data_IF_749503285218
#
_entry.id   IF_749503285218
#
_cell.length_a   1.000
_cell.length_b   1.000
_cell.length_c   1.000
_cell.angle_alpha   90.00
_cell.angle_beta   90.00
_cell.angle_gamma   90.00
#
_symmetry.space_group_name_H-M   'P 1'
#
loop_
_entity.id
_entity.type
_entity.pdbx_description
1 polymer ?
#
# COMPACT_ATOMS: atom_id res chain seq x y z
N UNK A 1 26.57 6.72 -10.23
CA UNK A 1 25.82 5.77 -10.00
C UNK A 1 25.91 4.49 -8.98
N UNK A 2 25.36 5.68 -8.00
CA UNK A 2 25.39 4.76 -6.44
C UNK A 2 24.50 4.23 -6.29
N UNK A 3 25.07 2.51 -6.46
CA UNK A 3 25.17 1.35 -6.68
C UNK A 3 23.67 1.32 -5.20
N UNK A 4 22.40 0.63 -5.23
CA UNK A 4 21.71 0.64 -4.13
C UNK A 4 21.78 -0.51 -3.19
N UNK A 5 22.07 -0.44 -2.27
CA UNK A 5 22.35 -1.13 -1.13
C UNK A 5 21.08 -1.74 -0.92
N UNK A 6 20.96 -3.46 -1.11
CA UNK A 6 19.98 -4.12 -0.45
C UNK A 6 19.77 -3.83 0.70
N UNK A 7 18.97 -4.02 1.38
CA UNK A 7 18.90 -4.27 3.02
C UNK A 7 19.34 -5.68 3.19
N UNK A 8 20.38 -6.04 4.45
CA UNK A 8 20.33 -6.92 4.75
C UNK A 8 19.31 -7.74 5.74
N UNK A 9 19.36 -8.85 5.20
CA UNK A 9 17.94 -10.05 6.30
C UNK A 9 18.64 -9.52 7.93
N UNK A 10 17.54 -9.55 8.71
CA UNK A 10 17.88 -9.01 10.15
C UNK A 10 18.20 -10.43 11.04
N UNK A 11 19.14 -9.99 12.23
CA UNK A 11 19.52 -11.40 12.81
C UNK A 11 17.96 -12.12 13.91
N UNK A 12 17.89 -12.71 14.62
CA UNK A 12 16.83 -13.18 15.45
C UNK A 12 16.54 -12.00 16.46
N UNK A 13 17.90 -11.67 16.86
CA UNK A 13 18.18 -10.63 17.91
C UNK A 13 17.81 -9.23 17.73
N UNK A 14 18.34 -9.20 16.20
CA UNK A 14 17.87 -7.77 15.72
C UNK A 14 15.86 -7.76 15.37
N UNK A 15 15.28 -9.04 15.50
CA UNK A 15 14.04 -9.16 14.88
C UNK A 15 13.57 -8.79 16.24
N UNK A 16 13.86 -9.61 17.42
CA UNK A 16 12.78 -9.17 18.61
C UNK A 16 13.38 -7.40 19.49
N UNK A 17 14.09 -7.09 19.04
CA UNK A 17 14.22 -5.56 18.99
C UNK A 17 13.63 -5.01 18.25
N UNK A 18 13.23 -4.90 16.83
CA UNK A 18 12.74 -4.43 16.13
C UNK A 18 11.17 -4.83 16.47
N UNK A 19 10.78 -5.85 16.69
CA UNK A 19 9.21 -5.53 17.31
C UNK A 19 9.20 -4.97 18.96
N UNK A 20 10.18 -5.50 19.50
CA UNK A 20 9.76 -4.34 20.79
C UNK A 20 9.78 -2.60 20.49
N UNK A 21 10.63 -2.41 19.53
CA UNK A 21 10.53 -0.88 19.10
C UNK A 21 9.28 -0.67 18.71
N UNK A 22 8.61 -2.08 17.76
CA UNK A 22 6.86 -1.03 16.96
C UNK A 22 6.15 -1.32 18.24
N UNK A 23 5.83 -1.95 19.01
CA UNK A 23 5.21 -2.91 19.97
C UNK A 23 4.83 -1.82 21.06
N UNK A 24 6.27 -1.19 21.90
CA UNK A 24 6.43 -0.36 23.39
C UNK A 24 7.01 0.85 22.80
N UNK A 25 8.06 0.96 21.86
CA UNK A 25 8.33 2.61 22.49
C UNK A 25 7.91 3.35 21.26
N UNK A 26 7.30 2.59 20.17
CA UNK A 26 6.85 3.07 18.65
C UNK A 26 5.40 3.55 18.65
N UNK A 27 4.82 2.29 19.53
CA UNK A 27 3.59 2.50 19.74
C UNK A 27 2.60 1.69 18.00
N UNK A 28 3.61 1.74 17.31
CA UNK A 28 3.70 1.56 15.79
C UNK A 28 1.93 0.33 15.70
N UNK A 29 2.15 -0.72 16.33
CA UNK A 29 1.06 -2.07 17.00
C UNK A 29 0.00 -0.97 17.36
N UNK A 30 -0.49 0.40 17.89
CA UNK A 30 -1.77 0.81 18.17
C UNK A 30 -2.40 1.04 16.88
N UNK A 31 -1.93 1.12 15.89
CA UNK A 31 -2.66 1.62 14.78
C UNK A 31 -2.58 0.42 13.84
N UNK A 32 -1.19 -0.40 13.61
CA UNK A 32 -0.87 -1.56 12.52
C UNK A 32 -1.17 -3.08 13.19
N UNK A 33 -1.24 -3.75 12.24
CA UNK A 33 -1.27 -4.97 12.74
C UNK A 33 -0.34 -5.70 12.27
N UNK A 34 0.75 -7.26 13.38
CA UNK A 34 2.07 -7.33 13.25
C UNK A 34 1.62 -8.89 13.89
N UNK A 35 1.71 -10.07 12.56
CA UNK A 35 1.51 -10.93 12.84
C UNK A 35 0.28 -11.77 13.44
N UNK A 36 -0.63 -10.89 13.16
CA UNK A 36 -2.08 -10.90 14.08
C UNK A 36 -2.58 -10.47 15.27
N UNK A 37 -1.52 -9.73 15.74
CA UNK A 37 -1.49 -8.90 16.95
C UNK A 37 -1.12 -7.24 16.30
N UNK A 38 -1.99 -6.11 17.06
CA UNK A 38 -2.40 -4.87 17.12
C UNK A 38 -3.50 -4.39 16.54
N UNK A 39 -3.51 -2.68 16.12
CA UNK A 39 -4.59 -2.39 15.47
C UNK A 39 -4.57 -2.72 13.73
N UNK A 40 -6.15 -1.97 13.41
CA UNK A 40 -6.19 -2.34 12.16
C UNK A 40 -6.56 -1.04 11.68
N UNK A 41 -6.52 -0.11 12.02
CA UNK A 41 -6.53 1.19 11.60
C UNK A 41 -5.51 1.52 10.18
N UNK A 42 -4.18 1.17 10.36
CA UNK A 42 -3.48 1.17 9.56
C UNK A 42 -3.21 -0.25 8.58
N UNK A 43 -2.26 -0.58 7.59
CA UNK A 43 -2.00 -1.58 6.75
C UNK A 43 -1.69 -2.87 7.82
N UNK A 44 -1.42 -4.14 7.43
CA UNK A 44 -0.60 -4.99 7.68
C UNK A 44 0.52 -4.98 7.73
N UNK A 45 1.81 -4.62 8.77
CA UNK A 45 2.95 -5.03 8.45
C UNK A 45 3.54 -6.64 8.49
N UNK A 46 2.75 -7.21 8.78
CA UNK A 46 3.29 -8.81 8.56
C UNK A 46 3.60 -9.21 6.94
N UNK A 47 3.02 -8.38 6.31
CA UNK A 47 2.74 -8.38 4.70
C UNK A 47 3.77 -7.42 4.17
N UNK A 48 4.61 -6.22 4.74
CA UNK A 48 5.31 -5.74 3.97
C UNK A 48 6.41 -5.54 3.34
N UNK A 49 7.49 -6.18 3.81
CA UNK A 49 8.41 -6.80 2.56
C UNK A 49 8.04 -7.76 1.59
N UNK A 50 6.57 -8.28 1.41
CA UNK A 50 6.32 -8.86 0.41
C UNK A 50 5.80 -8.20 -0.59
N UNK A 51 5.34 -7.05 -0.40
CA UNK A 51 4.75 -6.26 -0.93
C UNK A 51 5.51 -4.92 -1.57
N UNK A 52 6.05 -4.03 -0.30
CA UNK A 52 5.96 -2.63 -0.41
C UNK A 52 7.94 -2.92 -0.99
N UNK A 53 8.10 -1.53 -1.47
CA UNK A 53 9.66 -1.07 -2.10
C UNK A 53 10.51 -1.28 -0.33
N UNK A 54 11.63 -0.85 -0.67
CA UNK A 54 12.65 -0.67 0.65
C UNK A 54 12.52 0.95 0.81
N UNK A 55 12.38 1.83 -0.54
CA UNK A 55 12.25 3.47 -0.80
C UNK A 55 10.85 3.39 -0.02
N UNK A 56 9.60 2.80 0.08
CA UNK A 56 8.35 2.92 0.59
C UNK A 56 8.09 3.04 1.75
N UNK A 57 8.88 1.77 2.35
CA UNK A 57 8.89 1.71 3.76
C UNK A 57 9.06 2.20 4.18
N UNK A 58 10.69 3.24 3.76
CA UNK A 58 11.78 4.20 4.54
C UNK A 58 10.76 5.76 4.74
N UNK A 59 10.19 6.17 3.55
CA UNK A 59 9.24 7.11 2.86
C UNK A 59 7.98 7.34 4.11
N UNK A 60 7.39 5.84 4.09
CA UNK A 60 6.25 5.75 5.12
C UNK A 60 6.27 6.32 6.47
N UNK A 61 7.24 5.85 6.82
CA UNK A 61 7.49 6.22 8.35
C UNK A 61 8.47 7.64 8.06
N UNK A 62 9.69 8.12 7.45
CA UNK A 62 10.31 9.43 7.86
C UNK A 62 8.89 10.59 7.35
N UNK A 63 8.00 10.02 6.78
CA UNK A 63 7.55 10.82 6.20
C UNK A 63 6.41 11.23 5.20
N UNK A 64 5.16 10.43 6.14
CA UNK A 64 3.89 9.84 6.06
C UNK A 64 3.05 10.75 5.14
N UNK A 65 3.07 11.76 5.33
CA UNK A 65 2.28 12.96 4.54
C UNK A 65 2.91 13.37 3.17
N UNK A 66 3.76 12.50 2.76
CA UNK A 66 4.86 13.06 1.13
C UNK A 66 3.99 11.43 0.65
N UNK A 67 3.78 10.36 1.20
CA UNK A 67 3.32 9.19 0.19
C UNK A 67 2.04 9.13 0.51
N UNK A 68 1.48 9.79 1.31
CA UNK A 68 -0.17 10.24 1.46
C UNK A 68 -0.53 11.17 1.76
N UNK A 69 -0.67 12.02 1.31
CA UNK A 69 -1.50 13.89 1.87
C UNK A 69 -2.30 13.30 3.40
N UNK A 70 -2.96 12.75 3.03
CA UNK A 70 -4.37 12.89 4.16
C UNK A 70 -4.01 11.60 5.12
N UNK A 71 -3.01 11.17 5.21
CA UNK A 71 -2.22 10.47 6.07
C UNK A 71 -2.55 10.65 7.18
N UNK A 72 -3.04 9.42 8.86
CA UNK A 72 -3.27 10.06 10.28
C UNK A 72 -1.99 9.97 10.67
N UNK A 73 -1.19 8.88 9.89
CA UNK A 73 0.35 8.49 10.45
C UNK A 73 0.76 9.11 10.68
N UNK A 74 1.23 9.86 11.98
CA UNK A 74 2.38 10.77 12.50
C UNK A 74 3.86 10.31 11.73
N UNK A 75 4.27 11.72 11.92
CA UNK A 75 5.50 11.73 11.43
C UNK A 75 6.43 10.78 12.69
N UNK A 76 7.13 10.49 13.02
CA UNK A 76 7.98 9.84 14.47
C UNK A 76 9.25 10.24 14.20
N UNK A 77 9.96 10.81 14.99
CA UNK A 77 11.11 11.30 15.09
C UNK A 77 11.94 9.86 15.83
N UNK A 78 12.38 9.20 15.66
CA UNK A 78 13.50 8.65 16.11
C UNK A 78 14.90 8.26 15.24
N UNK A 79 15.66 7.34 16.41
CA UNK A 79 17.10 7.36 16.18
C UNK A 79 17.65 7.12 14.85
N UNK A 80 18.38 7.27 13.93
CA UNK A 80 18.75 6.62 12.35
C UNK A 80 18.75 4.87 12.77
N UNK A 81 19.57 4.50 13.89
CA UNK A 81 20.16 3.02 13.70
C UNK A 81 18.64 2.07 14.12
N UNK A 82 17.43 3.09 14.52
CA UNK A 82 16.20 2.50 14.96
C UNK A 82 15.46 2.52 13.38
N UNK A 83 15.68 3.57 12.82
CA UNK A 83 15.08 3.65 11.60
C UNK A 83 15.30 2.45 10.59
N UNK A 84 16.34 2.35 10.10
CA UNK A 84 17.18 1.57 9.62
C UNK A 84 16.62 -0.26 10.47
N UNK A 85 17.08 -0.57 11.68
CA UNK A 85 16.23 -1.64 12.22
C UNK A 85 15.22 -1.80 11.87
N UNK A 86 14.01 -1.41 11.84
CA UNK A 86 12.45 -1.30 11.51
C UNK A 86 12.65 -1.43 9.94
N UNK A 87 12.97 -0.71 9.28
CA UNK A 87 13.19 -0.38 7.62
C UNK A 87 13.35 -1.83 7.27
N UNK A 88 14.89 -2.57 7.50
CA UNK A 88 14.89 -3.80 7.64
C UNK A 88 14.48 -4.84 8.24
N UNK A 89 13.79 -4.65 8.85
CA UNK A 89 12.75 -6.01 9.65
C UNK A 89 11.40 -6.18 8.92
N UNK A 90 11.05 -4.52 8.23
CA UNK A 90 9.48 -4.71 7.53
C UNK A 90 9.92 -5.20 6.69
N UNK A 91 11.16 -4.53 5.35
CA UNK A 91 11.52 -5.16 3.95
C UNK A 91 11.35 -6.68 3.90
N UNK A 92 12.18 -7.66 5.15
CA UNK A 92 11.97 -9.14 5.49
C UNK A 92 11.02 -9.30 5.72
N UNK A 93 10.07 -9.01 6.47
CA UNK A 93 8.40 -9.64 7.00
C UNK A 93 8.23 -10.55 5.74
N UNK A 94 7.72 -11.49 5.95
CA UNK A 94 6.93 -12.73 4.96
C UNK A 94 7.74 -13.17 3.96
N UNK A 95 9.03 -12.95 3.85
CA UNK A 95 9.97 -13.37 2.78
C UNK A 95 9.58 -15.20 2.64
N UNK A 96 9.33 -15.83 4.26
CA UNK A 96 9.32 -17.19 3.89
C UNK A 96 7.77 -17.18 3.51
N UNK A 97 6.53 -16.56 4.07
CA UNK A 97 5.10 -16.61 3.41
C UNK A 97 4.58 -16.63 2.02
N UNK A 98 6.14 -15.91 1.15
CA UNK A 98 5.79 -15.35 -0.45
C UNK A 98 5.18 -17.25 -1.13
N UNK A 99 5.74 -18.25 -0.16
CA UNK A 99 5.37 -19.42 -0.61
C UNK A 99 3.60 -19.87 0.06
N UNK A 100 3.63 -19.14 1.24
CA UNK A 100 2.13 -19.58 1.78
C UNK A 100 0.64 -18.75 1.41
N UNK A 101 1.24 -17.68 1.41
CA UNK A 101 -0.11 -16.44 0.72
C UNK A 101 0.58 -16.51 -0.81
N UNK A 102 1.44 -16.97 -1.51
CA UNK A 102 1.24 -16.88 -2.81
C UNK A 102 0.51 -18.66 -2.74
N UNK A 103 0.44 -19.77 -2.31
CA UNK A 103 -0.42 -20.47 -2.50
C UNK A 103 -2.13 -20.20 -2.00
N UNK A 104 -2.16 -19.12 -1.51
CA UNK A 104 -4.01 -18.60 -0.91
C UNK A 104 -3.95 -18.02 -1.56
N UNK A 105 -3.33 -16.98 -2.42
CA UNK A 105 -3.55 -16.32 -3.62
C UNK A 105 -3.33 -17.24 -5.18
N UNK A 106 -3.65 -18.71 -4.92
CA UNK A 106 -3.72 -19.43 -5.55
C UNK A 106 -5.30 -19.17 -6.39
N UNK A 107 -4.83 -19.55 -7.18
CA UNK A 107 -6.06 -19.55 -8.94
C UNK A 107 -7.52 -19.69 -7.62
N UNK A 108 -8.26 -18.35 -7.79
CA UNK A 108 -9.71 -18.51 -7.79
C UNK A 108 -9.61 -19.29 -8.59
N UNK A 109 -10.84 -19.87 -8.61
CA UNK A 109 -11.06 -20.82 -9.81
C UNK A 109 -12.41 -20.19 -10.74
N UNK A 110 -12.69 -18.79 -10.74
CA UNK A 110 -12.45 -18.19 -11.80
C UNK A 110 -11.42 -16.65 -11.85
N UNK A 111 -11.26 -17.22 -13.16
CA UNK A 111 -10.54 -16.42 -14.10
C UNK A 111 -11.50 -14.79 -14.06
N UNK A 112 -12.22 -14.13 -13.10
CA UNK A 112 -12.95 -13.20 -13.03
C UNK A 112 -11.70 -11.87 -13.68
N UNK A 113 -11.35 -12.04 -15.20
CA UNK A 113 -10.48 -10.61 -15.75
C UNK A 113 -12.31 -9.63 -15.71
N UNK A 114 -12.33 -8.85 -14.55
CA UNK A 114 -13.69 -8.35 -14.35
C UNK A 114 -12.79 -7.02 -14.73
N UNK A 115 -13.38 -5.98 -15.86
CA UNK A 115 -13.00 -5.54 -16.83
C UNK A 115 -13.45 -3.97 -15.60
N UNK A 116 -12.39 -3.28 -16.16
CA UNK A 116 -12.47 -1.42 -15.17
C UNK A 116 -13.51 -1.21 -15.48
N UNK A 117 -14.38 -1.31 -16.58
CA UNK A 117 -15.50 -0.66 -17.01
C UNK A 117 -16.75 -1.37 -16.01
N UNK A 118 -16.81 -2.66 -15.61
CA UNK A 118 -17.96 -3.24 -14.49
C UNK A 118 -17.52 -2.86 -12.78
N UNK A 119 -16.07 -2.86 -12.83
CA UNK A 119 -15.69 -2.79 -11.01
C UNK A 119 -16.06 -1.38 -10.80
N UNK A 120 -15.05 -0.09 -11.70
CA UNK A 120 -14.13 0.51 -11.31
C UNK A 120 -15.19 1.84 -11.90
N UNK A 121 -15.46 2.06 -12.98
CA UNK A 121 -16.09 2.89 -13.88
C UNK A 121 -17.46 3.02 -13.22
N UNK A 122 -18.19 2.57 -12.72
CA UNK A 122 -19.41 2.91 -12.30
C UNK A 122 -19.38 3.93 -11.04
N UNK A 123 -17.97 4.47 -10.63
CA UNK A 123 -17.72 5.12 -9.46
C UNK A 123 -16.62 6.39 -10.11
N UNK A 124 -15.63 6.07 -10.75
CA UNK A 124 -14.77 6.42 -11.08
C UNK A 124 -14.39 6.80 -12.50
N UNK A 125 -16.03 6.57 -13.30
CA UNK A 125 -15.63 6.78 -14.61
C UNK A 125 -15.28 6.15 -15.47
N UNK A 126 -15.75 6.12 -17.32
CA UNK A 126 -15.15 4.93 -17.83
C UNK A 126 -14.02 4.80 -18.60
N UNK A 127 -13.05 6.54 -18.72
CA UNK A 127 -12.26 7.13 -18.83
C UNK A 127 -11.07 7.56 -17.79
N UNK A 128 -11.97 7.25 -16.37
CA UNK A 128 -10.98 7.68 -14.77
C UNK A 128 -10.83 8.68 -14.15
N UNK A 129 -11.95 9.36 -15.08
CA UNK A 129 -12.22 11.03 -14.69
C UNK A 129 -13.46 11.40 -13.42
N UNK A 130 -13.21 10.35 -12.46
CA UNK A 130 -14.43 10.42 -11.24
C UNK A 130 -15.73 10.69 -11.56
N UNK A 131 -16.48 10.58 -12.55
CA UNK A 131 -17.68 10.86 -13.37
C UNK A 131 -18.49 9.57 -13.54
N UNK A 132 -18.25 8.71 -12.64
CA UNK A 132 -19.06 7.16 -13.49
C UNK A 132 -20.68 7.78 -12.91
N UNK A 133 -21.55 6.76 -13.53
CA UNK A 133 -23.11 7.07 -12.81
C UNK A 133 -23.36 7.07 -11.48
N UNK A 134 -22.59 6.21 -10.68
CA UNK A 134 -22.81 6.14 -9.26
C UNK A 134 -21.88 7.62 -8.45
N UNK A 135 -20.98 8.19 -8.93
CA UNK A 135 -20.44 9.16 -8.04
C UNK A 135 -21.04 10.28 -7.91
N UNK A 136 -22.44 11.26 -8.25
CA UNK A 136 -22.94 11.71 -7.96
C UNK A 136 -23.57 11.42 -6.87
N UNK A 137 -24.07 10.39 -6.08
CA UNK A 137 -24.52 9.60 -5.19
C UNK A 137 -23.86 9.60 -3.84
N UNK A 138 -22.80 9.97 -4.05
CA UNK A 138 -21.50 9.42 -3.19
C UNK A 138 -21.55 10.67 -2.55
N UNK A 139 -21.03 10.62 -0.87
CA UNK A 139 -20.48 11.99 -0.05
C UNK A 139 -19.83 12.51 -0.59
N UNK A 140 -18.46 11.71 -0.92
CA UNK A 140 -17.07 11.98 -1.22
C UNK A 140 -17.08 11.60 -2.92
N UNK A 141 -16.60 12.50 -3.60
CA UNK A 141 -16.43 12.42 -5.34
C UNK A 141 -15.31 11.11 -5.55
N UNK A 142 -15.26 10.11 -5.96
CA UNK A 142 -14.69 9.42 -6.23
C UNK A 142 -12.90 9.91 -7.22
N UNK A 143 -11.88 9.27 -6.57
CA UNK A 143 -10.60 9.73 -7.14
C UNK A 143 -10.86 9.91 -9.01
N UNK A 144 -10.59 10.84 -9.16
CA UNK A 144 -10.27 11.33 -10.66
C UNK A 144 -8.89 10.95 -11.13
N UNK A 145 -8.54 10.02 -11.84
CA UNK A 145 -7.73 9.26 -12.19
C UNK A 145 -6.66 10.04 -13.12
N UNK A 146 -7.38 10.84 -14.15
CA UNK A 146 -6.82 11.69 -15.29
C UNK A 146 -6.44 13.02 -14.47
N UNK A 147 -6.55 12.58 -13.33
CA UNK A 147 -5.72 14.47 -13.03
C UNK A 147 -4.44 14.20 -12.06
N UNK A 148 -3.12 14.20 -13.20
CA UNK A 148 -1.85 14.15 -13.62
C UNK A 148 -1.01 14.49 -12.24
N UNK A 149 -1.41 16.00 -11.88
CA UNK A 149 -1.15 16.98 -10.59
C UNK A 149 -1.03 16.20 -9.20
N UNK A 150 -1.86 15.16 -9.02
CA UNK A 150 -2.67 14.51 -7.92
C UNK A 150 -1.95 12.57 -8.00
N UNK A 151 -1.93 11.90 -9.13
CA UNK A 151 -2.05 10.47 -9.55
C UNK A 151 -0.05 10.53 -9.47
N UNK A 152 0.28 11.99 -10.04
CA UNK A 152 1.51 11.44 -10.03
C UNK A 152 2.14 11.57 -8.54
N UNK A 153 1.92 11.84 -7.37
CA UNK A 153 2.26 12.08 -6.23
C UNK A 153 2.19 10.69 -5.28
N UNK A 154 1.18 9.93 -6.31
CA UNK A 154 1.04 8.58 -5.71
C UNK A 154 1.66 7.99 -5.96
N UNK A 155 2.48 6.79 -5.12
CA UNK A 155 3.17 5.52 -5.79
C UNK A 155 2.21 3.97 -6.32
N UNK A 156 2.83 3.12 -7.02
CA UNK A 156 2.61 2.36 -7.22
C UNK A 156 1.42 1.28 -6.34
N UNK A 157 2.55 1.39 -4.51
CA UNK A 157 1.85 0.90 -4.09
C UNK A 157 1.15 1.51 -3.36
N UNK A 158 0.86 2.92 -3.34
CA UNK A 158 -0.29 3.65 -2.30
C UNK A 158 -1.44 3.33 -3.16
N UNK A 159 -1.49 3.40 -4.60
CA UNK A 159 -2.40 2.56 -5.17
C UNK A 159 -2.94 1.27 -5.11
N UNK A 160 -2.23 0.47 -4.83
CA UNK A 160 -1.94 -1.21 -5.08
C UNK A 160 -2.92 -1.38 -3.39
N UNK A 161 -2.52 -0.91 -2.53
CA UNK A 161 -3.21 -0.37 -1.19
C UNK A 161 -4.68 -0.02 -1.21
N UNK A 162 -4.54 0.35 -1.71
CA UNK A 162 -5.85 1.50 -1.60
C UNK A 162 -6.76 1.11 -2.59
N UNK A 163 -6.49 0.31 -3.37
CA UNK A 163 -7.65 -0.89 -4.49
C UNK A 163 -7.48 -2.22 -3.37
N UNK A 164 -6.49 -2.67 -3.31
CA UNK A 164 -6.22 -4.08 -2.20
C UNK A 164 -7.33 -4.04 -0.33
N UNK A 165 -7.18 -3.05 -0.34
CA UNK A 165 -7.38 -2.73 1.33
C UNK A 165 -8.81 -1.54 1.26
N UNK A 166 -9.15 -1.25 0.63
CA UNK A 166 -10.34 0.06 -0.10
C UNK A 166 -9.82 1.07 0.56
N UNK A 167 -10.74 2.08 0.42
CA UNK A 167 -10.63 3.26 0.73
C UNK A 167 -10.85 3.72 2.35
N UNK A 168 -11.19 2.81 3.21
CA UNK A 168 -11.20 3.04 4.76
C UNK A 168 -9.42 2.73 5.08
N UNK A 169 -9.21 2.11 4.95
CA UNK A 169 -7.38 1.85 5.05
C UNK A 169 -6.97 2.84 5.28
N UNK A 170 -7.07 3.88 3.96
CA UNK A 170 -6.36 4.71 3.47
C UNK A 170 -6.80 5.74 4.02
N UNK A 171 -7.52 5.67 4.72
CA UNK A 171 -8.02 7.73 5.76
C UNK A 171 -8.95 8.12 4.55
N UNK A 172 -9.98 7.34 3.57
CA UNK A 172 -10.86 7.67 2.32
C UNK A 172 -12.22 7.29 2.80
N UNK A 173 -13.03 7.54 1.56
CA UNK A 173 -14.13 6.76 1.83
C UNK A 173 -14.15 5.32 1.75
N UNK A 174 -15.41 5.51 3.06
CA UNK A 174 -16.07 3.58 3.00
C UNK A 174 -16.45 3.07 1.50
N UNK A 175 -17.22 4.09 0.93
CA UNK A 175 -17.66 3.71 -0.54
C UNK A 175 -16.16 2.78 -1.07
N UNK A 176 -15.77 3.00 -1.41
CA UNK A 176 -14.45 2.81 -2.12
C UNK A 176 -13.90 1.53 -1.37
N UNK A 177 -14.95 0.09 -1.59
CA UNK A 177 -14.63 -1.16 -0.98
C UNK A 177 -13.13 -2.14 -1.39
N UNK A 178 -12.89 -3.27 -0.30
CA UNK A 178 -11.82 -3.35 -0.61
C UNK A 178 -12.24 -4.79 -1.20
N UNK A 179 -10.80 -4.96 -2.41
CA UNK A 179 -10.84 -5.40 -3.73
C UNK A 179 -9.49 -6.64 -3.54
N UNK A 180 -9.27 -6.59 -1.99
CA UNK A 180 -7.93 -7.88 -2.29
C UNK A 180 -9.24 -9.35 -1.89
N UNK A 181 -9.66 -9.08 -1.51
CA UNK A 181 -10.56 -10.67 -1.62
C UNK A 181 -10.95 -10.98 -2.68
N UNK A 182 -11.39 -10.40 -3.85
CA UNK A 182 -12.30 -10.68 -5.35
C UNK A 182 -11.24 -10.60 -6.35
N UNK A 183 -10.05 -9.78 -6.25
CA UNK A 183 -8.76 -9.88 -7.29
C UNK A 183 -7.51 -10.09 -6.61
N UNK A 184 -6.96 -10.98 -7.25
CA UNK A 184 -5.62 -11.54 -7.47
C UNK A 184 -4.41 -10.06 -7.09
N UNK A 185 -3.63 -10.53 -6.73
CA UNK A 185 -2.75 -8.99 -6.88
C UNK A 185 -1.86 -8.80 -8.16
N UNK A 186 -2.08 -9.70 -9.28
CA UNK A 186 -1.98 -9.47 -10.27
C UNK A 186 -3.16 -8.80 -11.42
N UNK A 187 -4.17 -8.55 -10.84
CA UNK A 187 -5.26 -7.96 -11.54
C UNK A 187 -4.94 -6.43 -11.20
N UNK A 188 -4.52 -6.53 -9.76
CA UNK A 188 -4.58 -5.06 -8.93
C UNK A 188 -3.23 -4.38 -9.62
N UNK A 189 -2.42 -4.81 -9.74
CA UNK A 189 -1.06 -4.36 -10.78
C UNK A 189 -1.67 -4.17 -11.76
N UNK A 190 -2.13 -4.88 -12.73
CA UNK A 190 -3.25 -4.58 -14.10
C UNK A 190 -3.62 -3.04 -13.64
N UNK A 191 -4.45 -3.11 -12.62
CA UNK A 191 -5.48 -1.81 -12.69
C UNK A 191 -4.75 -0.50 -12.24
N UNK A 192 -3.62 -0.98 -11.37
CA UNK A 192 -2.67 0.37 -11.60
C UNK A 192 -1.58 1.03 -12.56
N UNK A 193 -1.83 0.01 -13.33
CA UNK A 193 -1.15 0.17 -14.85
C UNK A 193 -2.05 0.93 -15.69
N UNK A 194 -3.51 0.84 -15.57
CA UNK A 194 -4.49 1.39 -16.31
C UNK A 194 -4.54 2.38 -15.84
N UNK A 195 -4.33 3.08 -14.50
CA UNK A 195 -4.89 4.38 -13.61
C UNK A 195 -3.31 5.34 -14.58
N UNK A 196 -2.31 4.88 -14.07
CA UNK A 196 -0.88 5.66 -14.67
C UNK A 196 -1.46 5.91 -16.38
N UNK A 197 -1.60 4.87 -17.00
CA UNK A 197 -2.57 5.10 -18.44
C UNK A 197 -3.63 6.76 -18.71
N UNK A 198 -4.25 6.62 -17.15
CA UNK A 198 -5.45 7.38 -17.45
C UNK A 198 -4.63 8.94 -17.33
N UNK A 199 -4.17 8.87 -16.69
CA UNK A 199 -3.11 10.17 -16.13
C UNK A 199 -1.89 10.29 -17.01
N UNK A 200 -1.41 9.58 -17.61
CA UNK A 200 -0.72 9.50 -18.44
C UNK A 200 1.15 10.17 -17.83
N UNK A 201 1.42 9.43 -16.70
CA UNK A 201 1.94 9.73 -15.45
C UNK A 201 2.73 8.62 -15.01
N UNK A 202 3.97 9.11 -14.38
CA UNK A 202 5.09 8.04 -13.83
C UNK A 202 4.39 8.28 -12.06
N UNK A 203 4.83 7.09 -11.23
CA UNK A 203 5.37 7.19 -10.18
C UNK A 203 5.94 8.09 -8.97
N UNK A 204 6.00 9.13 -8.48
CA UNK A 204 6.88 9.38 -7.88
C UNK A 204 9.06 8.62 -8.39
N UNK A 205 9.32 9.83 -7.97
CA UNK A 205 11.19 8.69 -8.17
C UNK A 205 11.80 8.09 -6.89
N UNK A 206 11.16 8.50 -5.69
CA UNK A 206 11.64 8.08 -4.76
C UNK A 206 10.72 6.82 -3.70
N UNK A 207 9.50 6.40 -4.85
CA UNK A 207 9.35 4.83 -4.38
C UNK A 207 9.61 3.85 -6.09
N UNK A 208 10.33 3.86 -6.66
CA UNK A 208 11.41 3.55 -7.13
C UNK A 208 12.25 2.74 -7.02
N UNK A 209 12.37 1.54 -6.99
CA UNK A 209 13.48 0.45 -6.32
C UNK A 209 14.62 0.77 -8.06
#
# INVERSE_FOLDING_TARGET
MKMKTKLEPVSVFQTQKAERLLNNNLACLGCHALNGKGGKIGPDLSIAGSRLTDGYIKMAIEMPHMVLPESIMPKIQMPKNWMQLIQSYLAHTNTETKSKYANLIINPPYKVSTPYNSNCAPCHGIIGDGMGFNASSLPVSPGNFTDEKIISLRSDNTLFDTIYGGGRIMNKSHFMPPWGQKLSRQEIVEYVSQIRKFCQCNPPDWSKN
#
